data_IF_339894146190
#
_entry.id   IF_339894146190
#
_cell.length_a   1.000
_cell.length_b   1.000
_cell.length_c   1.000
_cell.angle_alpha   90.00
_cell.angle_beta   90.00
_cell.angle_gamma   90.00
#
_symmetry.space_group_name_H-M   'P 1'
#
loop_
_entity.id
_entity.type
_entity.pdbx_description
1 polymer ?
#
# COMPACT_ATOMS: atom_id res chain seq x y z
N UNK A 1 -3.68 37.66 11.56
CA UNK A 1 -4.35 37.81 9.50
C UNK A 1 -3.44 36.23 8.61
N UNK A 2 -3.88 36.12 7.74
CA UNK A 2 -3.42 34.97 7.22
C UNK A 2 -2.49 35.25 5.99
N UNK A 3 -2.00 34.43 5.57
CA UNK A 3 -0.58 33.79 4.76
C UNK A 3 -0.57 35.25 3.80
N UNK A 4 0.37 36.03 4.16
CA UNK A 4 0.61 37.38 2.92
C UNK A 4 0.26 38.82 3.91
N UNK A 5 -0.45 38.82 4.61
CA UNK A 5 -1.08 40.14 5.66
C UNK A 5 -2.53 40.08 5.52
N UNK A 6 -3.13 38.92 4.76
CA UNK A 6 -4.72 38.74 4.60
C UNK A 6 -5.55 38.97 5.80
N UNK A 7 -6.41 39.66 5.76
CA UNK A 7 -7.64 39.67 7.47
C UNK A 7 -8.96 39.04 6.96
N UNK A 8 -9.30 37.80 7.34
CA UNK A 8 -10.43 37.43 7.84
C UNK A 8 -11.22 37.85 8.56
N UNK A 9 -12.19 38.21 8.56
CA UNK A 9 -13.12 38.66 9.55
C UNK A 9 -14.28 37.98 9.67
N UNK A 10 -14.99 37.70 11.00
CA UNK A 10 -15.99 37.06 11.37
C UNK A 10 -17.18 38.09 12.08
N UNK A 11 -18.32 38.35 11.34
CA UNK A 11 -19.21 38.74 12.08
C UNK A 11 -19.69 38.02 13.47
N UNK A 12 -20.18 38.74 14.26
CA UNK A 12 -20.31 38.46 15.89
C UNK A 12 -21.50 37.62 15.77
N UNK A 13 -22.70 38.68 15.40
CA UNK A 13 -24.01 38.27 15.65
C UNK A 13 -24.44 37.01 14.70
N UNK A 14 -23.78 36.74 13.69
CA UNK A 14 -24.01 35.80 12.81
C UNK A 14 -22.53 35.05 12.06
N UNK A 15 -22.60 33.58 11.87
CA UNK A 15 -21.68 32.90 11.44
C UNK A 15 -21.18 32.80 9.52
N UNK A 16 -20.82 34.26 9.41
CA UNK A 16 -20.48 34.85 8.51
C UNK A 16 -18.97 35.49 8.56
N UNK A 17 -18.38 35.10 7.48
CA UNK A 17 -17.12 35.36 7.20
C UNK A 17 -16.78 36.08 6.38
N UNK A 18 -15.45 37.27 6.38
CA UNK A 18 -16.10 38.20 4.95
C UNK A 18 -14.46 38.14 4.65
N UNK A 19 -13.85 38.17 4.08
CA UNK A 19 -13.00 37.51 2.96
C UNK A 19 -12.55 39.47 1.94
N UNK A 20 -11.27 39.91 2.41
CA UNK A 20 -10.81 41.06 1.61
C UNK A 20 -12.40 40.88 0.19
N UNK A 21 -12.61 41.87 -0.17
CA UNK A 21 -12.96 42.18 -2.04
C UNK A 21 -11.93 42.27 -2.81
N UNK A 22 -11.95 41.37 -3.53
CA UNK A 22 -11.23 41.23 -4.97
C UNK A 22 -10.38 40.31 -4.87
N UNK A 23 -9.61 39.89 -3.79
CA UNK A 23 -8.63 39.21 -3.19
C UNK A 23 -8.95 37.62 -3.15
N UNK A 24 -8.61 36.49 -3.65
CA UNK A 24 -8.60 34.79 -3.65
C UNK A 24 -8.68 35.03 -1.79
N UNK A 25 -9.45 33.72 -1.76
CA UNK A 25 -9.54 33.37 0.05
C UNK A 25 -8.27 33.05 0.27
N UNK A 26 -7.70 33.10 0.78
CA UNK A 26 -5.89 33.02 1.58
C UNK A 26 -5.99 31.60 2.39
N UNK A 27 -4.78 30.58 2.34
CA UNK A 27 -4.95 30.13 3.19
C UNK A 27 -4.48 30.48 4.56
N UNK A 28 -4.43 30.24 5.87
CA UNK A 28 -4.24 30.05 6.92
C UNK A 28 -3.18 29.48 7.61
N UNK A 29 -1.66 29.95 8.40
CA UNK A 29 -1.03 28.90 8.44
C UNK A 29 -0.65 27.88 7.52
N UNK A 30 -0.31 28.07 6.05
CA UNK A 30 0.13 27.48 5.31
C UNK A 30 1.55 26.95 5.43
N UNK A 31 1.87 27.59 6.73
CA UNK A 31 3.72 28.01 6.43
C UNK A 31 4.16 26.58 7.15
N UNK A 32 3.24 26.54 8.45
CA UNK A 32 3.40 25.05 8.46
C UNK A 32 3.23 24.25 8.43
N UNK A 33 3.01 23.83 7.17
CA UNK A 33 3.31 22.18 6.49
C UNK A 33 4.45 22.31 6.08
N UNK A 34 5.12 21.87 6.47
CA UNK A 34 6.83 21.47 6.61
C UNK A 34 7.13 20.57 6.32
N UNK A 35 6.28 19.37 6.68
CA UNK A 35 6.48 17.59 6.94
C UNK A 35 7.05 17.55 8.23
N UNK A 36 7.81 18.13 8.67
CA UNK A 36 8.40 17.52 10.01
C UNK A 36 7.76 17.51 11.09
N UNK A 37 6.79 17.86 11.45
CA UNK A 37 5.83 18.18 12.92
C UNK A 37 4.88 17.84 12.46
N UNK A 38 3.82 16.89 13.21
CA UNK A 38 2.18 16.67 13.05
C UNK A 38 1.19 18.00 13.06
N UNK A 39 0.89 18.11 11.68
CA UNK A 39 -0.05 19.35 11.41
C UNK A 39 -0.98 18.93 10.84
N UNK A 40 -2.30 19.55 11.67
CA UNK A 40 -3.74 19.46 11.57
C UNK A 40 -3.98 20.33 10.35
N UNK A 41 -4.77 20.18 9.30
CA UNK A 41 -5.68 20.54 8.19
C UNK A 41 -6.95 20.49 8.14
N UNK A 42 -7.78 21.56 8.49
CA UNK A 42 -8.93 22.11 8.62
C UNK A 42 -9.74 22.76 7.93
N UNK A 43 -11.02 22.65 7.67
CA UNK A 43 -11.81 23.70 6.70
C UNK A 43 -11.38 25.26 7.65
N UNK A 44 -11.56 25.50 8.82
CA UNK A 44 -12.32 26.79 9.21
C UNK A 44 -10.87 27.63 10.20
N UNK A 45 -11.05 28.90 10.02
CA UNK A 45 -9.66 29.25 10.64
C UNK A 45 -10.17 29.17 12.22
N UNK A 46 -11.24 29.05 12.95
CA UNK A 46 -11.51 28.94 13.97
C UNK A 46 -10.94 27.59 14.55
N UNK A 47 -11.13 26.50 13.90
CA UNK A 47 -10.87 25.15 13.96
C UNK A 47 -9.07 25.03 14.25
N UNK A 48 -8.27 25.97 13.12
CA UNK A 48 -7.05 26.49 13.39
C UNK A 48 -6.77 26.61 14.61
N UNK A 49 -7.13 27.48 15.29
CA UNK A 49 -7.13 28.43 16.42
C UNK A 49 -7.32 26.97 17.28
N UNK A 50 -8.26 26.96 17.67
CA UNK A 50 -8.77 25.62 18.58
C UNK A 50 -7.47 24.98 18.86
N UNK A 51 -7.27 24.41 17.74
CA UNK A 51 -6.58 23.34 17.59
C UNK A 51 -5.09 24.10 18.31
N UNK A 52 -4.67 25.19 17.99
CA UNK A 52 -2.93 26.44 18.24
C UNK A 52 -3.41 26.34 19.77
N UNK A 53 -4.88 26.76 20.47
CA UNK A 53 -5.06 27.00 22.09
C UNK A 53 -4.85 25.58 22.90
N UNK A 54 -5.03 24.30 22.44
CA UNK A 54 -4.37 23.15 22.73
C UNK A 54 -3.59 22.79 22.64
N UNK A 55 -2.40 23.75 22.24
CA UNK A 55 -1.03 23.10 21.69
C UNK A 55 -0.58 22.59 20.78
N UNK A 56 -1.09 22.55 19.52
CA UNK A 56 -1.19 21.32 17.88
C UNK A 56 -1.04 22.66 17.66
N UNK A 57 -0.32 21.92 16.36
CA UNK A 57 -0.40 22.54 14.74
C UNK A 57 -1.24 22.41 13.72
N UNK A 58 -2.00 23.65 13.93
CA UNK A 58 -3.09 23.55 12.15
C UNK A 58 -3.02 24.28 11.27
N UNK A 59 -3.66 24.12 9.85
CA UNK A 59 -3.68 25.00 8.65
C UNK A 59 -4.82 25.11 8.00
N UNK A 60 -5.70 25.96 8.62
CA UNK A 60 -7.17 26.19 7.37
C UNK A 60 -7.08 26.23 6.51
N UNK A 61 -7.92 25.45 5.52
CA UNK A 61 -8.05 26.17 4.11
C UNK A 61 -9.02 27.35 3.36
N UNK A 62 -9.77 27.81 5.02
CA UNK A 62 -10.41 29.03 4.56
C UNK A 62 -11.68 28.77 3.69
N UNK A 63 -12.16 27.66 3.28
CA UNK A 63 -12.89 27.17 2.31
C UNK A 63 -12.69 26.17 1.76
N UNK A 64 -13.35 24.98 0.94
CA UNK A 64 -13.31 24.42 0.45
C UNK A 64 -12.98 24.44 -0.98
N UNK A 65 -12.77 25.48 -1.34
CA UNK A 65 -12.62 25.93 -3.01
C UNK A 65 -11.10 26.06 -2.88
N UNK A 66 -10.60 26.47 -1.44
CA UNK A 66 -9.27 26.25 -1.47
C UNK A 66 -8.34 24.76 -1.62
N UNK A 67 -8.63 23.78 -2.00
CA UNK A 67 -8.31 22.42 -1.70
C UNK A 67 -6.94 22.40 -2.71
N UNK A 68 -7.14 23.18 -3.73
CA UNK A 68 -5.60 22.85 -4.77
C UNK A 68 -4.52 23.58 -4.35
N UNK A 69 -4.81 24.65 -3.51
CA UNK A 69 -3.74 25.06 -3.08
C UNK A 69 -2.93 24.58 -1.89
N UNK A 70 -3.88 23.69 -1.03
CA UNK A 70 -3.16 22.76 -0.42
C UNK A 70 -2.49 21.55 -1.05
N UNK A 71 -3.31 21.09 -2.07
CA UNK A 71 -2.57 19.96 -2.58
C UNK A 71 -1.24 20.13 -3.12
N UNK A 72 -1.53 21.70 -3.72
CA UNK A 72 -0.26 21.95 -4.34
C UNK A 72 1.23 21.73 -3.17
N UNK A 73 0.93 22.33 -2.05
CA UNK A 73 1.69 21.70 -0.99
C UNK A 73 1.95 20.76 -0.75
N UNK A 74 1.00 19.80 -0.75
CA UNK A 74 0.99 18.35 -0.01
C UNK A 74 2.06 17.84 -1.24
N UNK A 75 2.11 18.22 -2.84
CA UNK A 75 2.90 17.58 -3.78
C UNK A 75 4.35 17.85 -3.32
N UNK A 76 4.48 19.04 -2.37
CA UNK A 76 5.78 19.00 -2.21
C UNK A 76 6.60 18.25 -1.27
N UNK A 77 5.60 17.42 -0.48
CA UNK A 77 5.97 16.76 0.96
C UNK A 77 6.13 15.35 0.51
N UNK A 78 6.92 14.98 1.23
CA UNK A 78 7.38 13.39 1.49
C UNK A 78 5.94 12.79 2.02
N UNK A 79 5.78 11.33 1.94
CA UNK A 79 4.72 10.60 1.85
C UNK A 79 4.65 9.99 3.30
N UNK A 80 5.95 10.64 3.95
CA UNK A 80 6.34 10.43 5.49
C UNK A 80 5.92 11.68 5.96
N UNK A 81 5.42 12.86 5.65
CA UNK A 81 5.32 13.72 6.82
C UNK A 81 4.05 13.52 7.17
N UNK A 82 2.94 14.17 8.63
CA UNK A 82 2.73 13.43 9.85
C UNK A 82 1.33 14.46 9.15
N UNK A 83 0.53 14.52 8.37
CA UNK A 83 -0.47 15.34 7.94
C UNK A 83 -1.48 14.75 8.24
N UNK A 84 -2.37 15.54 8.58
CA UNK A 84 -3.54 15.14 9.57
C UNK A 84 -4.60 15.88 8.74
N UNK A 85 -5.45 15.20 8.17
CA UNK A 85 -7.08 15.82 7.64
C UNK A 85 -8.13 15.69 8.52
N UNK A 86 -8.19 16.68 9.53
CA UNK A 86 -9.93 16.73 10.18
C UNK A 86 -10.89 17.43 10.14
N UNK A 87 -11.63 16.78 8.96
CA UNK A 87 -12.85 17.21 8.29
C UNK A 87 -13.85 17.23 9.33
N UNK A 88 -14.74 18.57 9.17
CA UNK A 88 -15.92 18.54 10.17
C UNK A 88 -16.99 17.54 9.96
N UNK A 89 -17.64 17.19 10.92
CA UNK A 89 -18.99 16.33 10.80
C UNK A 89 -19.75 16.48 9.71
N UNK A 90 -19.29 17.02 8.69
CA UNK A 90 -20.78 17.09 8.20
C UNK A 90 -20.32 16.56 6.42
N UNK A 91 -21.15 16.58 5.63
CA UNK A 91 -20.78 15.77 3.81
C UNK A 91 -20.23 16.68 3.46
N UNK A 92 -19.64 17.75 3.16
CA UNK A 92 -18.83 18.98 2.83
C UNK A 92 -17.51 18.72 3.33
N UNK A 93 -17.03 18.23 4.67
CA UNK A 93 -16.11 17.85 5.14
C UNK A 93 -15.51 16.67 4.51
N UNK A 94 -16.60 15.35 5.19
CA UNK A 94 -16.54 14.12 4.11
C UNK A 94 -15.71 14.06 2.68
N UNK A 95 -16.47 15.53 1.90
CA UNK A 95 -16.05 15.53 0.56
C UNK A 95 -14.69 15.72 0.31
N UNK A 96 -14.38 16.89 1.07
CA UNK A 96 -13.20 17.20 0.30
C UNK A 96 -11.85 16.69 1.35
N UNK A 97 -12.28 15.66 2.43
CA UNK A 97 -11.16 14.78 3.07
C UNK A 97 -10.99 13.90 1.50
N UNK A 98 -12.28 13.17 1.33
CA UNK A 98 -12.09 12.29 0.07
C UNK A 98 -11.34 12.43 -0.69
N UNK A 99 -11.70 13.54 -1.41
CA UNK A 99 -10.61 13.86 -2.48
C UNK A 99 -9.47 14.14 -2.19
N UNK A 100 -8.63 14.66 -1.52
CA UNK A 100 -7.46 14.76 -1.24
C UNK A 100 -6.78 13.77 -0.65
N UNK A 101 -7.25 12.31 0.28
CA UNK A 101 -7.24 11.03 0.64
C UNK A 101 -7.01 10.48 -0.66
N UNK A 102 -7.84 10.41 -1.98
CA UNK A 102 -7.54 9.67 -3.04
C UNK A 102 -6.28 10.16 -3.87
N UNK A 103 -5.78 11.44 -3.91
CA UNK A 103 -5.06 12.23 -4.52
C UNK A 103 -3.48 11.88 -3.63
N UNK A 104 -3.61 12.02 -2.16
CA UNK A 104 -2.18 11.52 -1.40
C UNK A 104 -2.90 10.31 -0.56
N UNK A 105 -2.74 9.08 -0.90
CA UNK A 105 -3.05 8.14 -0.54
C UNK A 105 -2.16 7.79 1.08
N UNK A 106 -1.15 8.23 1.64
CA UNK A 106 -0.69 8.57 2.39
C UNK A 106 -1.17 9.82 3.91
N UNK A 107 -1.67 10.58 3.04
CA UNK A 107 -2.37 11.34 4.25
C UNK A 107 -3.25 10.72 5.06
N UNK A 108 -3.11 11.13 6.31
CA UNK A 108 -4.23 10.84 7.09
C UNK A 108 -5.27 11.07 7.79
N UNK A 109 -6.57 10.62 7.49
CA UNK A 109 -8.19 11.28 8.00
C UNK A 109 -8.23 10.70 9.58
N UNK A 110 -8.34 11.57 9.76
CA UNK A 110 -8.94 11.69 11.65
C UNK A 110 -10.17 10.95 11.46
N UNK A 111 -10.66 10.46 12.57
CA UNK A 111 -11.83 9.47 12.42
C UNK A 111 -12.90 11.34 12.81
N UNK A 112 -14.27 10.65 12.57
CA UNK A 112 -15.04 11.40 12.87
C UNK A 112 -14.52 12.46 14.52
N UNK A 113 -15.61 13.73 14.76
CA UNK A 113 -15.06 13.59 16.01
C UNK A 113 -15.74 13.25 17.08
N UNK A 114 -15.75 13.11 18.27
CA UNK A 114 -16.75 12.38 19.34
C UNK A 114 -18.18 13.09 19.51
N UNK A 115 -18.03 14.47 19.33
CA UNK A 115 -18.62 15.29 19.36
C UNK A 115 -19.12 16.47 18.70
N UNK A 116 -19.98 17.23 18.41
CA UNK A 116 -19.60 18.61 17.52
C UNK A 116 -19.71 18.53 16.23
N UNK A 117 -19.72 19.37 15.57
CA UNK A 117 -19.84 19.82 14.06
C UNK A 117 -18.23 19.72 14.02
N UNK A 118 -17.83 20.57 14.61
CA UNK A 118 -16.32 21.36 14.70
C UNK A 118 -15.42 21.41 15.26
N UNK A 119 -14.18 21.41 15.55
CA UNK A 119 -13.67 21.11 16.24
C UNK A 119 -13.50 22.42 17.59
N UNK A 120 -13.96 23.69 16.88
CA UNK A 120 -13.99 24.64 17.87
C UNK A 120 -15.42 24.30 18.96
N UNK A 121 -16.29 23.55 18.34
CA UNK A 121 -17.37 23.32 19.11
C UNK A 121 -17.30 22.13 20.10
N UNK A 122 -16.84 20.98 19.48
CA UNK A 122 -16.17 20.27 20.58
C UNK A 122 -14.90 21.12 22.08
N UNK A 123 -14.28 21.85 21.56
CA UNK A 123 -13.24 22.57 22.14
C UNK A 123 -14.18 23.34 23.47
N UNK A 124 -15.24 23.93 22.78
CA UNK A 124 -16.22 24.87 23.57
C UNK A 124 -17.20 23.97 24.84
N UNK A 125 -17.11 22.77 24.32
CA UNK A 125 -18.01 21.51 25.11
C UNK A 125 -17.44 21.05 26.34
N UNK A 126 -15.91 20.43 25.54
CA UNK A 126 -15.33 19.54 26.67
C UNK A 126 -13.71 19.77 26.07
N UNK A 127 -12.91 20.98 26.48
CA UNK A 127 -11.21 20.99 26.17
C UNK A 127 -10.64 19.95 26.31
N UNK A 128 -11.00 18.89 27.43
CA UNK A 128 -9.93 17.99 27.68
C UNK A 128 -10.19 16.42 26.44
N UNK A 129 -11.53 16.18 26.17
CA UNK A 129 -11.98 15.75 25.22
C UNK A 129 -11.03 16.19 24.06
N UNK A 130 -11.14 17.30 23.67
CA UNK A 130 -11.21 17.85 22.24
C UNK A 130 -8.96 17.62 22.30
N UNK A 131 -8.57 17.86 23.31
CA UNK A 131 -7.00 17.35 23.27
C UNK A 131 -6.42 16.14 23.39
N UNK A 132 -7.47 15.31 23.90
CA UNK A 132 -7.70 13.61 23.83
C UNK A 132 -7.43 13.28 22.55
N UNK A 133 -8.56 13.60 22.07
CA UNK A 133 -9.07 13.16 20.71
C UNK A 133 -8.18 13.80 19.66
N UNK A 134 -7.56 14.98 19.64
CA UNK A 134 -6.13 15.18 18.68
C UNK A 134 -5.35 14.55 19.01
N UNK A 135 -4.78 14.37 19.85
CA UNK A 135 -3.37 13.42 20.79
C UNK A 135 -3.34 11.89 20.06
N UNK A 136 -5.01 11.30 20.29
CA UNK A 136 -5.17 9.99 19.71
C UNK A 136 -4.78 10.06 17.99
N UNK A 137 -5.16 11.06 17.16
CA UNK A 137 -5.14 10.94 16.09
C UNK A 137 -3.70 11.06 15.70
N UNK A 138 -2.98 11.51 16.37
CA UNK A 138 -1.12 11.87 15.97
C UNK A 138 -0.59 10.71 16.61
N UNK A 139 -1.28 10.24 17.29
CA UNK A 139 -0.18 8.52 17.55
C UNK A 139 -0.92 7.82 16.62
N UNK A 140 -1.98 7.79 16.44
CA UNK A 140 -2.62 6.54 15.03
C UNK A 140 -1.64 7.08 14.22
N UNK A 141 -1.89 8.39 13.60
CA UNK A 141 -0.84 8.68 12.39
C UNK A 141 0.80 8.47 12.53
N UNK A 142 1.45 8.50 14.21
CA UNK A 142 2.97 7.78 14.12
C UNK A 142 2.78 6.42 14.10
N UNK A 143 1.38 5.76 13.84
CA UNK A 143 1.96 4.34 14.29
C UNK A 143 1.77 3.87 12.53
N UNK A 144 1.39 4.26 11.95
CA UNK A 144 1.46 4.30 10.46
C UNK A 144 2.90 4.69 9.55
N UNK A 145 3.66 5.46 10.48
CA UNK A 145 4.43 6.42 9.55
C UNK A 145 5.62 4.89 9.98
N UNK A 146 6.57 5.05 8.52
CA UNK A 146 7.48 4.32 8.64
C UNK A 146 8.35 4.45 10.14
N UNK A 147 8.81 3.40 10.33
CA UNK A 147 9.39 3.73 11.87
C UNK A 147 10.61 4.91 11.76
N UNK A 148 10.68 5.34 12.82
CA UNK A 148 11.89 6.51 12.87
C UNK A 148 13.33 5.87 12.14
N UNK A 149 14.37 7.24 11.57
CA UNK A 149 15.48 6.78 11.01
C UNK A 149 16.28 5.94 11.74
N UNK A 150 16.55 6.24 13.40
CA UNK A 150 17.04 5.52 14.56
C UNK A 150 17.02 3.50 14.36
N UNK A 151 15.41 3.56 13.90
CA UNK A 151 15.30 1.95 13.50
C UNK A 151 15.78 1.85 12.14
N UNK A 152 15.86 2.90 11.36
CA UNK A 152 16.72 2.55 9.81
C UNK A 152 17.92 2.62 9.68
N UNK A 153 18.88 3.34 11.14
CA UNK A 153 20.21 2.65 10.94
C UNK A 153 20.75 1.22 10.63
N UNK A 154 21.82 0.92 10.72
CA UNK A 154 22.34 -0.29 10.85
C UNK A 154 21.93 -1.05 11.78
N UNK A 155 22.21 -0.64 13.06
CA UNK A 155 22.01 -1.00 14.57
C UNK A 155 20.67 -1.40 14.50
N UNK A 156 19.73 -0.38 14.27
CA UNK A 156 18.05 -0.96 14.24
C UNK A 156 17.73 -1.68 13.46
N UNK A 157 18.28 -2.06 11.81
CA UNK A 157 18.60 -2.76 10.82
C UNK A 157 18.80 -4.49 11.26
N UNK A 158 19.69 -4.47 12.33
CA UNK A 158 20.45 -5.54 12.73
C UNK A 158 19.60 -6.66 13.74
N UNK A 159 18.46 -5.13 14.27
CA UNK A 159 17.50 -6.40 15.44
C UNK A 159 16.52 -7.03 14.35
N UNK A 160 15.98 -6.27 13.59
CA UNK A 160 15.07 -6.77 12.40
C UNK A 160 15.44 -7.38 11.57
N UNK A 161 16.59 -7.81 11.53
CA UNK A 161 17.22 -9.10 10.74
C UNK A 161 17.09 -10.15 11.64
N UNK A 162 17.19 -10.40 12.94
CA UNK A 162 16.84 -11.29 13.33
C UNK A 162 15.75 -12.27 13.34
N UNK A 163 14.83 -10.92 13.61
CA UNK A 163 13.08 -11.29 13.50
C UNK A 163 13.01 -11.87 12.25
N UNK A 164 13.64 -11.49 11.28
CA UNK A 164 13.37 -11.49 9.60
C UNK A 164 14.01 -12.96 8.98
N UNK A 165 14.94 -13.38 10.11
CA UNK A 165 16.12 -14.64 9.68
C UNK A 165 14.79 -15.60 10.60
N UNK A 166 15.04 -15.70 11.93
CA UNK A 166 13.84 -16.40 12.00
C UNK A 166 12.39 -16.65 11.53
N UNK A 167 11.97 -15.80 10.55
CA UNK A 167 10.56 -15.97 9.88
C UNK A 167 11.20 -16.82 8.85
N UNK A 168 12.04 -16.28 8.44
CA UNK A 168 12.24 -17.40 7.33
C UNK A 168 12.60 -18.41 7.04
N UNK A 169 13.57 -19.27 8.25
CA UNK A 169 13.48 -20.67 8.75
C UNK A 169 12.65 -21.62 8.66
N UNK A 170 11.49 -20.59 9.25
CA UNK A 170 10.10 -21.73 8.97
C UNK A 170 9.31 -21.86 7.41
N UNK A 171 10.09 -21.05 6.54
CA UNK A 171 9.57 -21.44 5.27
C UNK A 171 10.89 -21.88 4.38
N UNK A 172 11.08 -23.42 4.56
CA UNK A 172 11.53 -24.15 3.65
C UNK A 172 11.90 -23.98 2.31
N UNK A 173 12.91 -23.84 1.70
CA UNK A 173 12.56 -23.88 0.18
C UNK A 173 12.00 -24.87 -0.70
N UNK A 174 11.39 -24.80 -1.76
CA UNK A 174 10.70 -25.67 -3.14
C UNK A 174 11.63 -26.28 -3.68
N UNK A 175 11.58 -27.71 -3.21
CA UNK A 175 12.42 -28.32 -4.18
C UNK A 175 12.34 -28.43 -5.73
N UNK A 176 12.88 -28.52 -6.39
CA UNK A 176 12.42 -28.16 -7.89
C UNK A 176 12.06 -29.53 -8.21
N UNK A 177 12.94 -30.61 -7.86
CA UNK A 177 12.36 -31.78 -7.81
C UNK A 177 13.77 -31.79 -9.19
N UNK A 178 14.84 -30.97 -9.10
CA UNK A 178 16.30 -31.59 -9.68
C UNK A 178 17.30 -31.30 -8.91
N UNK A 179 17.68 -32.75 -8.28
CA UNK A 179 18.80 -32.24 -6.92
C UNK A 179 19.80 -31.92 -7.35
N UNK A 180 20.47 -31.54 -8.74
CA UNK A 180 21.50 -30.56 -8.67
C UNK A 180 21.32 -29.42 -8.87
N UNK A 181 19.84 -28.98 -9.53
CA UNK A 181 19.73 -27.53 -9.23
C UNK A 181 19.56 -27.14 -7.85
N UNK A 182 18.73 -27.37 -6.84
CA UNK A 182 18.46 -27.81 -5.90
C UNK A 182 19.62 -27.28 -5.03
N UNK A 183 20.37 -28.19 -4.96
CA UNK A 183 22.04 -28.36 -4.11
C UNK A 183 22.73 -26.60 -4.98
N UNK A 184 22.71 -26.22 -6.18
CA UNK A 184 22.99 -25.28 -6.08
C UNK A 184 22.29 -24.24 -5.95
N UNK A 185 21.18 -24.11 -5.34
CA UNK A 185 19.62 -23.32 -4.65
C UNK A 185 19.81 -23.53 -3.53
N UNK A 186 20.86 -24.03 -2.67
CA UNK A 186 20.91 -23.99 -1.11
C UNK A 186 19.77 -24.74 -0.71
N UNK A 187 18.97 -25.59 -1.51
CA UNK A 187 17.96 -26.31 -1.05
C UNK A 187 17.06 -26.60 -1.99
N UNK A 188 16.78 -25.67 -2.95
CA UNK A 188 15.48 -25.06 -3.45
C UNK A 188 15.12 -23.46 -4.18
N UNK A 189 14.27 -23.69 -4.15
CA UNK A 189 13.43 -22.12 -4.49
C UNK A 189 13.03 -21.38 -3.69
N UNK A 190 13.46 -20.41 -3.27
CA UNK A 190 12.94 -18.93 -2.23
C UNK A 190 12.14 -18.04 -2.36
N UNK A 191 11.56 -17.45 -1.94
CA UNK A 191 11.22 -15.90 -2.20
C UNK A 191 11.57 -15.76 -3.47
N UNK A 192 11.18 -14.90 -4.26
CA UNK A 192 11.80 -14.12 -5.49
C UNK A 192 11.89 -14.44 -7.30
N UNK A 193 12.26 -13.35 -7.78
CA UNK A 193 12.61 -14.25 -9.23
C UNK A 193 13.47 -14.64 -9.64
N UNK A 194 13.23 -15.52 -10.49
CA UNK A 194 14.46 -16.67 -11.26
C UNK A 194 13.87 -15.97 -12.60
N UNK A 195 14.78 -16.21 -13.28
CA UNK A 195 14.79 -15.90 -14.78
C UNK A 195 15.91 -17.15 -15.38
N UNK A 196 15.04 -17.78 -16.48
CA UNK A 196 15.29 -18.76 -17.16
C UNK A 196 15.83 -18.50 -18.62
N UNK A 197 17.47 -17.60 -19.02
CA UNK A 197 17.35 -17.91 -20.59
C UNK A 197 17.77 -19.11 -21.24
N UNK A 198 17.57 -19.36 -22.38
CA UNK A 198 18.48 -20.69 -23.64
C UNK A 198 18.20 -19.91 -24.39
N UNK A 199 18.74 -20.68 -25.52
CA UNK A 199 18.65 -20.81 -26.93
C UNK A 199 17.03 -21.26 -27.12
N UNK A 200 16.94 -20.87 -28.63
CA UNK A 200 15.17 -21.74 -28.69
C UNK A 200 15.65 -22.65 -29.06
N UNK A 201 14.47 -23.89 -28.74
CA UNK A 201 14.63 -25.27 -29.01
C UNK A 201 14.99 -26.25 -27.98
N UNK A 202 16.05 -25.54 -26.94
CA UNK A 202 16.88 -25.90 -25.91
C UNK A 202 15.67 -26.51 -24.75
N UNK A 203 14.38 -26.79 -24.74
CA UNK A 203 13.63 -26.93 -23.58
C UNK A 203 13.04 -26.22 -22.37
N UNK A 204 13.69 -25.10 -22.55
CA UNK A 204 12.95 -24.23 -21.34
C UNK A 204 11.58 -24.33 -21.18
N UNK A 205 10.67 -24.63 -21.85
CA UNK A 205 8.92 -24.40 -21.08
C UNK A 205 8.87 -26.07 -20.96
N UNK A 206 9.48 -26.97 -21.04
CA UNK A 206 9.84 -28.21 -20.88
C UNK A 206 10.12 -28.42 -19.87
N UNK A 207 11.11 -27.67 -19.22
CA UNK A 207 11.73 -27.70 -18.22
C UNK A 207 10.80 -26.86 -17.01
N UNK A 208 10.29 -25.97 -17.45
CA UNK A 208 9.10 -24.68 -16.28
C UNK A 208 8.24 -25.92 -16.04
N UNK A 209 7.98 -26.44 -16.99
CA UNK A 209 6.38 -27.78 -16.99
C UNK A 209 6.89 -28.60 -15.80
N UNK A 210 8.12 -29.31 -15.94
CA UNK A 210 8.52 -30.10 -15.21
C UNK A 210 8.74 -29.99 -13.72
N UNK A 211 9.32 -28.48 -13.76
CA UNK A 211 10.04 -28.07 -12.22
C UNK A 211 8.18 -27.43 -11.47
N UNK A 212 6.68 -26.90 -12.46
CA UNK A 212 5.82 -26.87 -11.98
C UNK A 212 5.21 -28.18 -11.43
N UNK A 213 5.32 -29.31 -12.19
CA UNK A 213 4.52 -30.62 -12.18
C UNK A 213 4.96 -31.32 -10.98
N UNK A 214 6.54 -30.77 -10.57
CA UNK A 214 7.36 -30.94 -9.16
C UNK A 214 6.80 -30.29 -8.25
N UNK A 215 6.61 -29.51 -7.92
CA UNK A 215 5.52 -28.54 -7.25
C UNK A 215 4.56 -28.66 -6.70
N UNK A 216 3.76 -28.95 -7.80
CA UNK A 216 2.15 -29.51 -7.92
C UNK A 216 2.52 -30.95 -6.94
N UNK A 217 2.97 -31.65 -7.17
CA UNK A 217 3.14 -32.95 -5.89
C UNK A 217 3.95 -32.75 -5.18
N UNK A 218 4.01 -31.86 -4.76
CA UNK A 218 4.19 -31.33 -3.25
C UNK A 218 3.40 -30.23 -2.39
N UNK A 219 2.23 -30.55 -3.13
CA UNK A 219 1.07 -29.79 -2.80
C UNK A 219 1.10 -28.14 -3.01
N UNK A 220 1.80 -27.64 -3.59
CA UNK A 220 1.84 -26.68 -4.25
C UNK A 220 1.24 -26.58 -4.94
N UNK A 221 0.01 -24.96 -5.10
CA UNK A 221 -0.17 -24.18 -6.02
C UNK A 221 0.43 -23.17 -7.12
N UNK A 222 0.18 -23.79 -8.42
CA UNK A 222 1.43 -23.49 -9.37
C UNK A 222 0.38 -22.66 -10.50
N UNK A 223 0.58 -20.96 -10.53
CA UNK A 223 0.25 -20.55 -11.63
C UNK A 223 0.94 -20.59 -13.03
N UNK A 224 0.70 -20.57 -13.88
CA UNK A 224 1.47 -20.46 -15.42
C UNK A 224 0.57 -20.11 -16.52
N UNK A 225 1.71 -18.20 -16.83
CA UNK A 225 0.76 -18.20 -17.87
C UNK A 225 2.10 -17.97 -19.15
N UNK A 226 1.31 -18.61 -20.08
CA UNK A 226 1.64 -18.76 -21.69
C UNK A 226 1.90 -18.01 -22.78
N UNK A 227 2.84 -17.64 -23.15
CA UNK A 227 2.16 -16.43 -24.89
C UNK A 227 2.40 -17.28 -26.06
N UNK A 228 2.86 -18.93 -26.14
CA UNK A 228 3.27 -19.53 -27.25
C UNK A 228 2.67 -20.69 -27.25
N UNK A 229 2.12 -21.00 -26.11
CA UNK A 229 1.51 -22.83 -26.19
C UNK A 229 0.08 -22.35 -25.28
N UNK A 230 -1.34 -23.36 -26.20
CA UNK A 230 -2.19 -23.42 -25.46
C UNK A 230 -2.45 -24.12 -23.79
N UNK A 231 -2.79 -24.33 -23.34
CA UNK A 231 -3.38 -24.74 -22.09
C UNK A 231 -3.35 -26.36 -22.25
N UNK A 232 -4.02 -26.62 -23.30
CA UNK A 232 -4.13 -27.63 -23.52
C UNK A 232 -2.55 -28.91 -24.29
N UNK A 233 -2.08 -27.87 -24.88
CA UNK A 233 -0.67 -28.19 -25.24
C UNK A 233 -0.14 -28.58 -23.69
N UNK A 234 0.50 -27.15 -22.73
CA UNK A 234 0.80 -28.06 -22.01
C UNK A 234 0.63 -28.89 -21.01
N UNK A 235 -0.47 -29.05 -20.94
CA UNK A 235 -1.53 -30.27 -20.48
C UNK A 235 -0.78 -31.58 -21.25
N UNK A 236 -0.78 -31.77 -22.56
CA UNK A 236 -0.34 -32.51 -22.82
C UNK A 236 0.91 -33.54 -23.06
N UNK A 237 1.92 -32.02 -22.69
CA UNK A 237 3.15 -32.40 -22.09
C UNK A 237 3.61 -33.13 -20.69
N UNK A 238 2.57 -32.17 -19.79
CA UNK A 238 2.44 -33.07 -18.51
C UNK A 238 1.95 -34.48 -18.31
N UNK A 239 1.11 -35.13 -18.97
CA UNK A 239 0.66 -36.06 -19.18
C UNK A 239 1.35 -37.08 -20.19
N UNK A 240 2.19 -36.57 -21.36
CA UNK A 240 3.20 -37.40 -21.27
C UNK A 240 4.30 -37.70 -21.04
N UNK A 241 4.65 -37.08 -19.76
CA UNK A 241 5.81 -37.08 -19.14
C UNK A 241 5.34 -38.16 -18.27
N UNK A 242 4.30 -37.94 -17.21
CA UNK A 242 3.76 -38.98 -16.64
C UNK A 242 3.28 -40.23 -16.80
N UNK A 243 2.74 -40.03 -18.10
CA UNK A 243 3.12 -41.43 -18.23
C UNK A 243 3.88 -42.12 -18.73
N UNK A 244 5.10 -41.48 -19.36
CA UNK A 244 6.38 -42.17 -19.29
C UNK A 244 7.15 -42.58 -18.18
N UNK A 245 6.79 -41.93 -17.32
CA UNK A 245 7.34 -41.92 -15.89
C UNK A 245 6.63 -43.29 -14.90
N UNK A 246 5.32 -43.18 -15.02
CA UNK A 246 4.44 -44.39 -14.89
C UNK A 246 4.58 -45.35 -15.38
N UNK A 247 5.18 -45.76 -16.52
CA UNK A 247 5.59 -46.66 -17.73
C UNK A 247 6.33 -47.98 -16.84
N UNK A 248 6.62 -48.49 -15.62
CA UNK A 248 7.87 -49.24 -15.24
C UNK A 248 8.57 -50.26 -16.72
N UNK A 249 8.11 -50.48 -17.70
CA UNK A 249 8.43 -51.50 -19.06
C UNK A 249 9.46 -50.92 -19.41
N UNK A 250 10.65 -51.82 -19.68
CA UNK A 250 11.83 -50.97 -20.57
C UNK A 250 11.51 -50.40 -22.20
N UNK A 251 10.55 -50.25 -22.66
CA UNK A 251 10.12 -49.90 -23.77
C UNK A 251 9.34 -48.90 -24.00
N UNK A 252 8.89 -48.65 -22.34
CA UNK A 252 8.16 -47.44 -22.64
C UNK A 252 6.34 -47.48 -23.39
N UNK A 253 5.94 -48.59 -23.88
CA UNK A 253 4.93 -49.08 -24.46
C UNK A 253 3.53 -48.36 -24.77
N UNK A 254 3.94 -48.12 -22.80
CA UNK A 254 2.48 -47.38 -22.56
C UNK A 254 2.57 -46.08 -22.22
N UNK A 255 3.65 -45.60 -22.28
CA UNK A 255 3.99 -43.80 -22.72
C UNK A 255 3.16 -43.14 -24.06
N UNK A 256 2.25 -42.37 -23.39
CA UNK A 256 1.83 -41.44 -24.40
C UNK A 256 2.72 -40.30 -24.86
N UNK A 257 2.54 -40.20 -26.66
CA UNK A 257 3.58 -38.95 -27.03
C UNK A 257 2.40 -37.33 -26.61
N UNK A 258 3.07 -36.28 -26.83
CA UNK A 258 1.94 -35.50 -26.82
C UNK A 258 1.36 -35.44 -27.84
N UNK A 259 1.40 -35.83 -29.29
CA UNK A 259 0.69 -35.73 -30.40
C UNK A 259 -0.72 -36.70 -29.85
N UNK A 260 0.03 -38.10 -29.44
CA UNK A 260 -1.17 -38.70 -29.07
C UNK A 260 -2.23 -38.39 -28.28
N UNK A 261 -1.17 -37.80 -27.09
CA UNK A 261 -2.93 -37.36 -25.77
C UNK A 261 -3.63 -36.15 -26.98
N UNK A 262 -3.41 -35.48 -27.45
CA UNK A 262 -3.81 -34.08 -28.08
C UNK A 262 -5.30 -35.18 -29.66
N UNK A 263 -4.58 -35.79 -30.36
CA UNK A 263 -5.00 -36.62 -31.35
C UNK A 263 -6.67 -37.48 -31.02
N UNK A 264 -6.05 -38.05 -29.56
CA UNK A 264 -7.49 -39.21 -29.30
C UNK A 264 -7.67 -39.72 -29.88
N UNK A 265 -7.29 -40.20 -30.87
CA UNK A 265 -7.66 -41.52 -31.81
C UNK A 265 -6.36 -43.12 -31.73
N UNK A 266 -5.63 -42.32 -31.20
CA UNK A 266 -4.37 -42.98 -31.05
C UNK A 266 -4.41 -44.16 -29.80
N UNK A 267 -5.14 -43.62 -28.99
CA UNK A 267 -5.24 -44.57 -27.81
C UNK A 267 -7.22 -44.33 -27.74
N UNK A 268 -7.57 -44.83 -28.04
CA UNK A 268 -9.62 -44.93 -27.65
C UNK A 268 -9.17 -45.96 -26.19
N UNK A 269 -9.74 -45.15 -25.79
CA UNK A 269 -9.94 -45.99 -23.26
C UNK A 269 -9.09 -46.92 -23.35
#
# INVERSE_FOLDING_TARGET
>A
PCDGGHIVRRAVAEKRYLNEKGLPSPLFQADKLTGSEPVFVVEGVFDALSAEELGFCACAMNGSGNRTKIAAILQTLSDSAPILLLPDNDKAGDEWASVLTEQFPWLYRCPPLPEGKDLNELLCADRALAGQYLQSCIDSRAAQLPPPYETRSAAGQMALLEDYIALQAERPPLSTGFSKLDAALDGGLYDGLYVMGAVSSLGKTAFCMQMADNLARQGRDVLIFTLEMTAFELMARSISRETFLADDNRTKYRSRTVRGVLDGRRYPD
#
